data_IF_415218372685
#
_entry.id   IF_415218372685
#
_cell.length_a   1.000
_cell.length_b   1.000
_cell.length_c   1.000
_cell.angle_alpha   90.00
_cell.angle_beta   90.00
_cell.angle_gamma   90.00
#
_symmetry.space_group_name_H-M   'P 1'
#
loop_
_entity.id
_entity.type
_entity.pdbx_description
1 polymer ?
#
# COMPACT_ATOMS: atom_id res chain seq x y z
N UNK A 1 -29.13 48.18 -56.92
CA UNK A 1 -30.45 47.38 -56.33
C UNK A 1 -30.70 46.89 -55.06
N UNK A 2 -30.64 46.34 -54.04
CA UNK A 2 -31.50 47.33 -53.32
C UNK A 2 -32.56 46.99 -52.92
N UNK A 3 -32.83 46.18 -51.95
CA UNK A 3 -33.79 46.68 -50.69
C UNK A 3 -33.62 45.88 -49.49
N UNK A 4 -33.67 46.49 -48.69
CA UNK A 4 -34.43 45.82 -47.34
C UNK A 4 -35.88 45.92 -47.07
N UNK A 5 -36.11 45.14 -46.08
CA UNK A 5 -36.36 44.93 -44.57
C UNK A 5 -37.16 43.90 -44.30
N UNK A 6 -37.01 43.12 -43.51
CA UNK A 6 -37.39 43.59 -41.56
C UNK A 6 -36.82 42.25 -41.05
N UNK A 7 -36.79 42.19 -39.46
CA UNK A 7 -36.74 41.44 -38.64
C UNK A 7 -37.91 40.66 -38.64
N UNK A 8 -37.69 39.58 -37.94
CA UNK A 8 -38.11 38.77 -36.83
C UNK A 8 -37.24 38.47 -35.89
N UNK A 9 -37.82 38.79 -34.29
CA UNK A 9 -36.41 38.56 -32.96
C UNK A 9 -37.21 37.52 -32.36
N UNK A 10 -36.88 35.94 -31.52
CA UNK A 10 -37.17 35.45 -31.16
C UNK A 10 -35.98 35.68 -29.89
N UNK A 11 -36.51 36.15 -28.88
CA UNK A 11 -35.84 36.60 -27.76
C UNK A 11 -36.34 34.96 -26.70
N UNK A 12 -34.98 33.90 -26.64
CA UNK A 12 -34.64 32.77 -25.94
C UNK A 12 -33.79 32.89 -24.61
N UNK A 13 -34.42 32.90 -23.68
CA UNK A 13 -33.62 33.04 -22.67
C UNK A 13 -33.09 31.59 -22.45
N UNK A 14 -31.89 30.87 -22.27
CA UNK A 14 -31.55 29.75 -21.93
C UNK A 14 -30.07 30.04 -20.75
N UNK A 15 -30.19 29.84 -19.57
CA UNK A 15 -28.79 30.20 -18.80
C UNK A 15 -27.64 28.83 -19.01
N UNK A 16 -26.79 29.08 -19.21
CA UNK A 16 -25.52 28.14 -19.21
C UNK A 16 -25.20 27.14 -18.20
N UNK A 17 -24.91 26.24 -18.85
CA UNK A 17 -24.25 24.71 -18.45
C UNK A 17 -23.30 23.83 -18.83
N UNK A 18 -22.82 23.66 -19.33
CA UNK A 18 -21.78 22.97 -20.22
C UNK A 18 -21.88 21.55 -18.91
N UNK A 19 -22.28 20.60 -19.64
CA UNK A 19 -22.29 19.44 -18.67
C UNK A 19 -20.90 18.86 -18.50
N UNK A 20 -20.19 19.63 -17.22
CA UNK A 20 -19.58 18.64 -16.51
C UNK A 20 -20.09 17.56 -16.01
N UNK A 21 -20.31 16.55 -16.34
CA UNK A 21 -19.77 15.05 -16.44
C UNK A 21 -19.34 14.46 -15.04
N UNK A 22 -19.83 15.25 -13.72
CA UNK A 22 -19.12 15.14 -12.60
C UNK A 22 -19.46 13.21 -12.49
N UNK A 23 -18.38 12.50 -13.13
CA UNK A 23 -18.46 10.91 -13.00
C UNK A 23 -17.95 11.11 -11.51
N UNK A 24 -19.16 10.60 -10.19
CA UNK A 24 -19.31 10.60 -9.53
C UNK A 24 -17.75 9.26 -8.67
N UNK A 25 -16.99 9.95 -8.45
CA UNK A 25 -16.17 8.36 -8.08
C UNK A 25 -16.50 8.12 -6.94
N UNK A 26 -16.68 6.93 -6.72
CA UNK A 26 -17.44 6.14 -5.68
C UNK A 26 -16.79 6.49 -4.42
N UNK A 27 -17.16 7.19 -3.49
CA UNK A 27 -16.24 7.44 -2.00
C UNK A 27 -16.18 6.13 -1.75
N UNK A 28 -14.72 6.07 -1.43
CA UNK A 28 -13.82 4.97 -0.54
C UNK A 28 -14.85 4.87 0.61
N UNK A 29 -15.38 3.59 1.09
CA UNK A 29 -16.71 3.64 1.30
C UNK A 29 -15.70 3.82 2.67
N UNK A 30 -16.07 3.61 4.62
CA UNK A 30 -15.42 4.07 5.47
C UNK A 30 -14.52 2.62 5.68
N UNK A 31 -15.20 1.44 5.30
CA UNK A 31 -14.72 0.14 5.46
C UNK A 31 -14.01 -0.07 4.68
N UNK A 32 -13.62 0.50 2.97
CA UNK A 32 -12.28 0.24 2.36
C UNK A 32 -10.89 1.13 2.71
N UNK A 33 -11.57 2.21 2.97
CA UNK A 33 -10.48 3.22 4.21
C UNK A 33 -9.96 2.23 4.97
N UNK A 34 -10.49 1.15 6.10
CA UNK A 34 -10.61 1.00 7.09
C UNK A 34 -9.76 0.16 6.37
N UNK A 35 -9.67 -0.80 5.62
CA UNK A 35 -8.71 -1.98 5.07
C UNK A 35 -7.56 -1.47 4.85
N UNK A 36 -7.86 -0.20 3.81
CA UNK A 36 -6.23 -0.20 3.31
C UNK A 36 -5.43 0.57 4.29
N UNK A 37 -5.87 0.67 4.92
CA UNK A 37 -5.30 1.55 6.48
C UNK A 37 -4.95 0.37 7.56
N UNK A 38 -5.17 -1.14 7.15
CA UNK A 38 -4.51 -2.09 7.92
C UNK A 38 -3.39 -2.68 7.38
N UNK A 39 -3.02 -2.19 5.54
CA UNK A 39 -2.00 -2.72 5.06
C UNK A 39 -1.15 -1.69 5.28
N UNK A 40 -0.85 -0.03 5.64
CA UNK A 40 -0.34 1.16 5.24
C UNK A 40 -0.40 1.53 6.82
N UNK A 41 0.69 2.27 7.56
CA UNK A 41 0.80 2.61 8.88
C UNK A 41 0.54 3.62 8.68
N UNK A 42 0.09 5.19 9.67
CA UNK A 42 0.36 6.52 9.80
C UNK A 42 1.66 6.94 9.36
N UNK A 43 2.71 6.70 9.05
CA UNK A 43 3.80 7.08 8.13
C UNK A 43 3.89 6.50 6.90
N UNK A 44 3.14 6.04 6.41
CA UNK A 44 3.48 5.44 4.93
C UNK A 44 2.60 6.67 4.08
N UNK A 45 3.29 7.09 2.75
CA UNK A 45 2.98 8.18 2.46
C UNK A 45 1.91 7.63 1.33
N UNK A 46 1.35 8.21 0.49
CA UNK A 46 -0.23 7.67 -0.36
C UNK A 46 0.84 6.75 -1.97
N UNK A 47 1.81 7.23 -2.17
CA UNK A 47 2.39 6.54 -3.44
C UNK A 47 3.21 4.97 -2.37
N UNK A 48 3.58 5.07 -1.13
CA UNK A 48 4.00 4.37 -0.60
C UNK A 48 3.11 3.29 -0.12
N UNK A 49 1.91 3.63 0.02
CA UNK A 49 0.89 2.72 0.68
C UNK A 49 0.57 1.93 -0.62
N UNK A 50 0.25 2.55 -1.84
CA UNK A 50 -0.39 2.32 -3.58
C UNK A 50 0.77 0.84 -3.51
N UNK A 51 1.78 1.42 -3.43
CA UNK A 51 3.51 0.35 -4.13
C UNK A 51 3.40 -0.98 -2.91
N UNK A 52 2.98 -0.68 -1.86
CA UNK A 52 2.83 -1.78 -0.49
C UNK A 52 1.32 -2.74 -1.07
N UNK A 53 0.54 -2.03 -1.59
CA UNK A 53 -0.72 -2.63 -1.99
C UNK A 53 -0.61 -3.38 -3.26
N UNK A 54 0.32 -2.77 -4.61
CA UNK A 54 0.02 -2.77 -5.73
C UNK A 54 1.83 -3.20 -5.65
N UNK A 55 2.86 -4.05 -5.22
CA UNK A 55 4.19 -4.69 -5.53
C UNK A 55 4.43 -4.43 -7.07
N UNK A 56 3.34 -5.69 -7.96
CA UNK A 56 3.56 -5.62 -9.45
C UNK A 56 3.26 -5.02 -9.93
N UNK A 57 2.98 -3.45 -9.91
CA UNK A 57 2.49 -1.87 -11.13
C UNK A 57 2.80 -1.18 -9.89
N UNK A 58 4.52 -0.41 -9.28
CA UNK A 58 4.50 0.77 -9.11
C UNK A 58 4.49 2.04 -9.79
N UNK A 59 4.23 1.60 -11.06
CA UNK A 59 4.34 3.00 -12.21
C UNK A 59 2.57 3.49 -12.01
N UNK A 60 1.58 2.41 -11.86
CA UNK A 60 0.22 3.01 -11.37
C UNK A 60 -0.31 3.76 -10.32
N UNK A 61 0.89 4.15 -8.75
CA UNK A 61 0.94 4.32 -7.58
C UNK A 61 2.38 5.89 -7.93
N UNK A 62 2.56 6.27 -9.27
CA UNK A 62 3.22 7.76 -9.17
C UNK A 62 4.86 7.30 -9.34
N UNK A 63 5.65 6.18 -9.17
CA UNK A 63 6.55 5.96 -9.86
C UNK A 63 6.89 6.45 -11.31
N UNK A 64 7.54 7.17 -11.59
CA UNK A 64 8.44 6.93 -12.73
C UNK A 64 8.92 5.31 -13.29
N UNK A 65 9.16 5.72 -14.67
CA UNK A 65 9.11 3.91 -15.48
C UNK A 65 10.46 3.67 -14.99
N UNK A 66 11.12 4.74 -14.75
CA UNK A 66 12.57 4.07 -14.43
C UNK A 66 12.88 3.32 -12.45
N UNK A 67 11.72 4.02 -12.12
CA UNK A 67 11.72 4.34 -10.66
C UNK A 67 11.19 2.84 -10.69
N UNK A 68 9.94 2.57 -11.56
CA UNK A 68 9.02 1.65 -11.02
C UNK A 68 9.99 0.10 -11.98
N UNK A 69 10.78 -0.06 -12.64
CA UNK A 69 10.93 -1.11 -13.33
C UNK A 69 12.71 -1.21 -11.96
N UNK A 70 12.67 -0.63 -11.12
CA UNK A 70 13.95 -0.46 -10.49
C UNK A 70 13.64 -1.28 -8.86
N UNK A 71 12.55 -0.85 -8.36
CA UNK A 71 11.45 -1.41 -7.69
C UNK A 71 10.44 -2.77 -8.06
N UNK A 72 10.74 -2.99 -9.05
CA UNK A 72 10.22 -4.36 -9.54
C UNK A 72 11.38 -5.15 -9.84
N UNK A 73 12.36 -4.74 -9.74
CA UNK A 73 14.03 -5.62 -9.68
C UNK A 73 13.61 -6.11 -8.76
N UNK A 74 14.01 -4.76 -7.61
CA UNK A 74 14.17 -5.36 -6.01
C UNK A 74 12.99 -6.37 -5.24
N UNK A 75 12.04 -5.69 -5.77
CA UNK A 75 10.71 -7.11 -5.84
C UNK A 75 10.99 -8.18 -5.96
N UNK A 76 11.14 -8.56 -6.85
CA UNK A 76 11.56 -10.25 -7.70
C UNK A 76 13.11 -10.08 -7.05
N UNK A 77 13.92 -9.67 -6.75
CA UNK A 77 15.61 -10.21 -6.16
C UNK A 77 14.78 -10.70 -4.30
N UNK A 78 14.25 -9.98 -3.74
CA UNK A 78 13.33 -10.15 -1.97
C UNK A 78 12.77 -11.46 -2.65
N UNK A 79 11.67 -11.72 -3.67
CA UNK A 79 11.18 -13.01 -3.72
C UNK A 79 12.05 -14.25 -4.01
N UNK A 80 12.45 -13.92 -4.87
CA UNK A 80 13.92 -15.18 -5.12
C UNK A 80 14.47 -15.54 -3.77
N UNK A 81 15.32 -15.06 -3.16
CA UNK A 81 16.18 -14.58 -1.98
C UNK A 81 15.19 -15.05 -1.07
N UNK A 82 13.94 -15.18 -0.98
CA UNK A 82 13.22 -15.77 0.20
C UNK A 82 12.98 -17.20 -0.06
N UNK A 83 12.42 -17.43 -1.34
CA UNK A 83 11.86 -18.50 -2.27
C UNK A 83 13.48 -19.97 -1.98
N UNK A 84 14.24 -19.37 -2.08
CA UNK A 84 15.44 -19.96 -1.79
C UNK A 84 16.46 -20.21 -0.18
N UNK A 85 15.62 -19.79 0.38
CA UNK A 85 15.83 -19.70 2.17
C UNK A 85 15.27 -20.36 2.59
N UNK A 86 16.23 -21.42 3.66
CA UNK A 86 15.72 -22.85 4.12
C UNK A 86 14.42 -22.61 4.84
N UNK A 87 13.30 -23.77 5.04
CA UNK A 87 12.06 -23.50 5.77
C UNK A 87 12.28 -22.91 7.12
N UNK A 88 13.30 -23.39 8.16
CA UNK A 88 13.81 -22.61 9.54
C UNK A 88 14.22 -21.65 9.53
N UNK A 89 14.93 -20.63 8.56
CA UNK A 89 15.23 -19.85 8.51
C UNK A 89 13.79 -18.39 7.69
N UNK A 90 13.01 -18.99 7.14
CA UNK A 90 12.34 -18.02 6.57
C UNK A 90 10.99 -18.31 8.29
N UNK A 91 11.29 -18.97 9.11
CA UNK A 91 9.85 -18.98 9.89
C UNK A 91 10.83 -18.39 11.13
N UNK A 92 11.68 -18.37 11.64
CA UNK A 92 12.98 -17.19 12.00
C UNK A 92 12.78 -15.43 11.50
N UNK A 93 12.48 -15.51 10.56
CA UNK A 93 12.49 -14.14 10.13
C UNK A 93 10.87 -13.86 9.88
N UNK A 94 10.27 -14.16 9.78
CA UNK A 94 8.74 -13.65 10.04
C UNK A 94 8.31 -14.17 11.70
N UNK A 95 8.98 -14.93 12.38
CA UNK A 95 8.93 -14.49 13.92
C UNK A 95 9.57 -13.43 14.21
N UNK A 96 10.62 -12.90 13.73
CA UNK A 96 11.51 -11.82 13.79
C UNK A 96 11.08 -10.49 13.03
N UNK A 97 10.24 -10.20 12.08
CA UNK A 97 9.45 -9.26 11.89
C UNK A 97 8.32 -9.04 12.61
N UNK A 98 7.40 -10.52 13.59
CA UNK A 98 6.44 -10.44 13.96
C UNK A 98 6.60 -9.57 15.64
N UNK A 99 7.72 -9.61 16.39
CA UNK A 99 8.38 -9.81 17.41
C UNK A 99 8.92 -8.03 17.28
N UNK A 100 8.85 -7.41 16.31
CA UNK A 100 9.18 -5.78 16.18
C UNK A 100 7.75 -5.59 16.20
N UNK A 101 7.20 -6.00 14.97
CA UNK A 101 5.51 -5.60 14.70
C UNK A 101 4.64 -4.83 16.31
N UNK A 102 5.03 -6.10 16.70
CA UNK A 102 4.15 -6.43 18.25
C UNK A 102 4.75 -5.64 19.55
N UNK A 103 5.70 -5.40 19.56
CA UNK A 103 6.84 -5.12 20.27
C UNK A 103 6.82 -6.39 21.65
N UNK A 104 7.34 -7.66 21.33
CA UNK A 104 7.55 -8.53 22.14
C UNK A 104 8.38 -8.27 23.34
N UNK A 105 8.27 -9.11 24.07
CA UNK A 105 9.83 -9.23 25.46
C UNK A 105 11.10 -9.33 24.80
N UNK A 106 11.89 -8.95 25.23
CA UNK A 106 13.44 -9.06 25.60
C UNK A 106 13.69 -8.57 23.79
N UNK A 107 15.17 -8.87 23.36
CA UNK A 107 15.35 -8.57 22.29
C UNK A 107 15.46 -9.29 21.05
N UNK A 108 14.40 -8.67 20.25
CA UNK A 108 14.28 -9.33 19.24
C UNK A 108 15.24 -9.98 17.97
N UNK A 109 16.08 -9.34 18.11
CA UNK A 109 17.42 -9.72 17.42
C UNK A 109 18.13 -10.83 18.08
N UNK A 110 18.60 -10.56 19.28
CA UNK A 110 19.23 -11.83 19.70
C UNK A 110 18.54 -12.88 19.99
N UNK A 111 17.21 -13.03 19.64
CA UNK A 111 16.25 -13.81 20.03
C UNK A 111 15.95 -14.49 18.11
N UNK A 112 16.43 -13.83 17.13
CA UNK A 112 16.57 -14.23 15.68
C UNK A 112 17.99 -14.92 15.83
N UNK A 113 19.18 -14.04 16.14
CA UNK A 113 20.47 -15.17 16.44
C UNK A 113 20.77 -16.36 17.29
N UNK A 114 19.46 -16.62 18.28
CA UNK A 114 19.76 -17.99 18.82
C UNK A 114 18.62 -18.58 17.84
N UNK A 115 17.47 -18.00 17.36
CA UNK A 115 16.41 -18.60 16.35
C UNK A 115 17.60 -19.86 15.09
N UNK A 116 18.15 -18.69 14.63
CA UNK A 116 19.87 -19.08 13.15
C UNK A 116 20.95 -20.01 13.67
N UNK A 117 21.06 -19.80 15.13
CA UNK A 117 21.48 -20.85 15.70
C UNK A 117 21.00 -22.43 16.09
N UNK A 118 20.12 -22.37 16.32
CA UNK A 118 19.06 -23.16 16.72
C UNK A 118 18.26 -24.18 15.48
N UNK A 119 18.93 -23.19 14.32
CA UNK A 119 17.87 -23.65 12.91
C UNK A 119 16.24 -23.89 13.14
N UNK A 120 15.86 -22.44 13.35
CA UNK A 120 14.23 -22.57 13.55
C UNK A 120 13.44 -22.70 14.85
N UNK A 121 14.42 -22.90 16.31
CA UNK A 121 14.16 -22.94 17.64
C UNK A 121 13.91 -21.39 18.36
N UNK A 122 13.05 -20.79 18.25
CA UNK A 122 12.52 -19.52 18.61
C UNK A 122 12.30 -19.05 20.33
N UNK A 123 13.30 -18.69 20.72
CA UNK A 123 13.44 -18.40 22.29
C UNK A 123 11.90 -18.14 23.03
N UNK A 124 10.73 -18.94 22.93
CA UNK A 124 9.39 -18.40 23.00
C UNK A 124 9.58 -18.29 25.18
N UNK A 125 10.62 -18.57 25.21
CA UNK A 125 10.84 -18.05 27.29
C UNK A 125 11.39 -16.55 27.79
N UNK A 126 11.80 -15.95 26.13
CA UNK A 126 12.42 -15.01 26.12
C UNK A 126 11.79 -13.94 25.37
N UNK A 127 11.47 -14.31 24.15
CA UNK A 127 10.62 -13.66 23.03
C UNK A 127 9.30 -14.11 22.80
N UNK A 128 8.42 -13.48 23.28
CA UNK A 128 7.04 -13.66 23.13
C UNK A 128 6.00 -12.52 23.35
N UNK A 129 4.68 -12.60 22.75
CA UNK A 129 3.89 -11.34 22.49
C UNK A 129 3.53 -11.35 24.39
N UNK A 130 3.59 -9.67 24.23
CA UNK A 130 3.28 -9.05 26.14
C UNK A 130 1.99 -9.67 25.91
N UNK A 131 1.37 -10.78 27.32
CA UNK A 131 0.27 -11.03 27.36
C UNK A 131 -0.38 -9.19 28.03
N UNK A 132 -1.66 -8.93 27.22
CA UNK A 132 -1.94 -7.53 27.65
C UNK A 132 -2.63 -7.78 29.21
N UNK A 133 -2.12 -6.80 29.76
CA UNK A 133 -2.78 -6.31 31.07
C UNK A 133 -4.33 -6.35 31.12
N UNK A 134 -5.05 -6.95 31.38
CA UNK A 134 -6.35 -6.33 31.75
C UNK A 134 -6.91 -5.21 32.47
#
# INVERSE_FOLDING_TARGET
MGTLVAALAFLGVGCGGGAHARVSAPQPSATAVYLAQAQCGPQDSTVSCCVKTHPGNPARCGATELEAEDILLFTRAAEELSRDLPEWKRACLETYVQCQEDHWSGSCYDCFRYCEGQQGDWPRDRCRKRKGGH
#
